data_IF_736752783176
#
_entry.id   IF_736752783176
#
_cell.length_a   1.000
_cell.length_b   1.000
_cell.length_c   1.000
_cell.angle_alpha   90.00
_cell.angle_beta   90.00
_cell.angle_gamma   90.00
#
_symmetry.space_group_name_H-M   'P 1'
#
loop_
_entity.id
_entity.type
_entity.pdbx_description
1 polymer ?
#
# COMPACT_ATOMS: atom_id res chain seq x y z
N UNK A 1 -0.15 -16.78 -12.25
CA UNK A 1 0.48 -15.39 -12.95
C UNK A 1 -1.02 -14.41 -12.61
N UNK A 2 -0.68 -13.25 -12.09
CA UNK A 2 -1.53 -12.14 -12.15
C UNK A 2 -2.28 -11.64 -13.51
N UNK A 3 -3.29 -12.23 -13.47
CA UNK A 3 -4.03 -11.50 -15.03
C UNK A 3 -5.05 -9.44 -14.61
N UNK A 4 -5.00 -9.36 -13.20
CA UNK A 4 -5.69 -8.44 -13.20
C UNK A 4 -5.11 -7.53 -11.73
N UNK A 5 -5.19 -6.48 -11.84
CA UNK A 5 -4.84 -5.82 -11.10
C UNK A 5 -5.96 -4.39 -10.63
N UNK A 6 -7.11 -5.07 -9.63
CA UNK A 6 -8.01 -3.86 -9.67
C UNK A 6 -7.14 -2.61 -8.86
N UNK A 7 -7.68 -1.50 -9.12
CA UNK A 7 -7.52 -0.37 -8.50
C UNK A 7 -8.81 -0.08 -7.61
N UNK A 8 -8.31 -0.30 -6.51
CA UNK A 8 -9.24 -0.10 -5.63
C UNK A 8 -9.66 0.88 -4.64
N UNK A 9 -10.28 2.02 -4.39
CA UNK A 9 -10.40 3.08 -3.38
C UNK A 9 -10.96 1.67 -2.30
N UNK A 10 -10.24 2.38 -0.81
CA UNK A 10 -10.45 1.14 0.36
C UNK A 10 -11.41 1.16 1.06
N UNK A 11 -12.28 1.74 0.25
CA UNK A 11 -13.87 1.64 0.53
C UNK A 11 -14.51 0.10 1.12
N UNK A 12 -15.44 0.43 2.08
CA UNK A 12 -16.08 -0.87 2.65
C UNK A 12 -16.90 -1.95 1.11
N UNK A 13 -17.73 -1.00 0.39
CA UNK A 13 -18.61 -1.96 -0.37
C UNK A 13 -17.47 -2.56 -1.54
N UNK A 14 -16.19 -2.01 -2.22
CA UNK A 14 -15.22 -2.15 -2.87
C UNK A 14 -14.32 -3.74 -2.41
N UNK A 15 -13.98 -3.26 -1.35
CA UNK A 15 -13.33 -4.58 -0.40
C UNK A 15 -14.37 -5.65 -0.54
N UNK A 16 -15.64 -5.20 -0.19
CA UNK A 16 -16.88 -6.24 0.01
C UNK A 16 -16.91 -6.88 -1.27
N UNK A 17 -16.90 -6.20 -2.43
CA UNK A 17 -16.90 -7.00 -3.86
C UNK A 17 -15.63 -7.88 -4.49
N UNK A 18 -15.12 -7.22 -4.00
CA UNK A 18 -13.24 -7.54 -3.50
C UNK A 18 -13.19 -9.60 -3.35
N UNK A 19 -13.41 -9.44 -1.63
CA UNK A 19 -13.99 -10.71 -0.99
C UNK A 19 -15.26 -11.67 -1.37
N UNK A 20 -15.89 -10.73 -2.36
CA UNK A 20 -16.98 -11.86 -3.18
C UNK A 20 -16.31 -12.92 -4.38
N UNK A 21 -14.83 -12.65 -5.02
CA UNK A 21 -14.33 -12.87 -6.30
C UNK A 21 -14.81 -14.66 -5.85
N UNK A 22 -14.88 -15.33 -7.00
CA UNK A 22 -15.04 -16.58 -7.34
C UNK A 22 -13.22 -17.02 -6.45
N UNK A 23 -12.76 -18.07 -5.45
CA UNK A 23 -12.10 -18.98 -5.26
C UNK A 23 -11.25 -19.32 -6.50
N UNK A 24 -11.41 -19.41 -7.57
CA UNK A 24 -10.67 -20.05 -8.62
C UNK A 24 -9.91 -19.13 -9.39
N UNK A 25 -10.82 -17.79 -9.34
CA UNK A 25 -9.91 -16.22 -9.72
C UNK A 25 -8.85 -15.72 -8.80
N UNK A 26 -9.40 -15.56 -7.49
CA UNK A 26 -8.34 -15.01 -6.27
C UNK A 26 -7.29 -15.15 -6.67
N UNK A 27 -6.57 -16.07 -6.91
CA UNK A 27 -5.02 -16.29 -7.17
C UNK A 27 -4.42 -15.84 -8.49
N UNK A 28 -5.41 -15.19 -9.28
CA UNK A 28 -4.88 -14.04 -10.70
C UNK A 28 -5.42 -12.71 -10.28
N UNK A 29 -5.92 -12.47 -8.69
CA UNK A 29 -6.27 -10.86 -8.87
C UNK A 29 -4.84 -10.29 -7.90
N UNK A 30 -4.63 -9.42 -7.99
CA UNK A 30 -3.37 -8.71 -7.06
C UNK A 30 -4.13 -7.51 -7.36
N UNK A 31 -4.75 -7.14 -6.02
CA UNK A 31 -5.87 -5.59 -6.18
C UNK A 31 -4.53 -4.68 -5.52
N UNK A 32 -4.50 -3.40 -6.10
CA UNK A 32 -4.06 -2.37 -5.22
C UNK A 32 -5.27 -1.96 -4.63
N UNK A 33 -5.31 -1.72 -3.02
CA UNK A 33 -6.43 -0.65 -2.62
C UNK A 33 -5.33 0.50 -1.36
N UNK A 34 -6.27 1.50 -2.38
CA UNK A 34 -5.57 2.48 -1.69
C UNK A 34 -6.12 3.10 -0.27
N UNK A 35 -5.00 3.44 0.92
CA UNK A 35 -5.75 3.76 2.23
C UNK A 35 -6.43 5.19 1.92
N UNK A 36 -7.93 5.59 2.34
CA UNK A 36 -8.28 7.10 2.24
C UNK A 36 -7.47 8.02 3.37
N UNK A 37 -8.03 9.48 3.15
CA UNK A 37 -7.94 10.13 3.83
C UNK A 37 -9.09 10.03 4.89
N UNK A 38 -8.66 10.53 6.32
CA UNK A 38 -9.20 10.49 7.45
C UNK A 38 -10.68 11.21 6.59
N UNK A 39 -11.62 11.24 7.22
CA UNK A 39 -12.87 11.68 7.53
C UNK A 39 -13.08 12.45 8.45
N UNK A 40 -13.77 13.89 8.12
CA UNK A 40 -13.49 15.01 8.87
C UNK A 40 -13.68 14.80 10.67
N UNK A 41 -12.85 15.06 11.41
CA UNK A 41 -13.00 14.74 12.87
C UNK A 41 -11.89 13.70 13.11
N UNK A 42 -11.77 12.80 11.63
CA UNK A 42 -10.74 11.06 12.53
C UNK A 42 -9.70 11.57 12.62
N UNK A 43 -8.66 10.46 13.36
CA UNK A 43 -7.56 10.86 13.04
C UNK A 43 -6.68 9.96 12.09
N UNK A 44 -5.34 9.75 11.93
CA UNK A 44 -5.02 9.14 10.72
C UNK A 44 -4.76 7.70 11.05
N UNK A 45 -4.47 7.54 12.27
CA UNK A 45 -5.05 5.99 13.40
C UNK A 45 -5.85 5.18 13.49
N UNK A 46 -7.11 6.37 13.29
CA UNK A 46 -8.34 5.53 13.27
C UNK A 46 -8.42 5.35 12.02
N UNK A 47 -8.73 5.97 11.10
CA UNK A 47 -8.53 5.48 9.05
C UNK A 47 -8.11 4.84 8.80
N UNK A 48 -6.09 4.21 9.56
CA UNK A 48 -5.73 3.35 9.72
C UNK A 48 -5.93 1.89 10.24
N UNK A 49 -6.60 2.28 11.47
CA UNK A 49 -7.25 0.77 11.94
C UNK A 49 -8.16 0.60 11.42
N UNK A 50 -9.47 1.18 10.95
CA UNK A 50 -10.76 0.84 9.94
C UNK A 50 -10.27 0.06 8.80
N UNK A 51 -9.31 0.99 8.40
CA UNK A 51 -8.41 -0.06 6.80
C UNK A 51 -7.91 -1.04 6.97
N UNK A 52 -7.03 -1.52 8.12
CA UNK A 52 -6.71 -3.11 8.26
C UNK A 52 -8.33 -3.83 8.52
N UNK A 53 -8.74 -3.17 9.43
CA UNK A 53 -10.02 -3.94 10.05
C UNK A 53 -10.89 -4.80 8.82
N UNK A 54 -11.20 -3.72 7.99
CA UNK A 54 -11.87 -4.10 6.50
C UNK A 54 -11.02 -4.57 5.56
N UNK A 55 -9.75 -4.72 5.41
CA UNK A 55 -8.47 -5.42 4.59
C UNK A 55 -9.07 -7.00 5.84
N UNK A 56 -8.90 -6.76 6.50
CA UNK A 56 -8.88 -8.67 7.14
C UNK A 56 -10.12 -8.75 6.88
N UNK A 57 -10.92 -8.22 7.07
CA UNK A 57 -12.49 -8.51 7.00
C UNK A 57 -12.76 -9.38 5.57
N UNK A 58 -12.56 -7.97 4.68
CA UNK A 58 -12.77 -8.46 3.28
C UNK A 58 -11.82 -9.49 2.39
N UNK A 59 -10.71 -9.31 2.47
CA UNK A 59 -9.22 -9.95 1.53
C UNK A 59 -8.26 -10.94 2.89
N UNK A 60 -8.53 -11.80 3.33
CA UNK A 60 -7.45 -12.18 4.64
C UNK A 60 -6.53 -13.04 3.84
N UNK A 61 -7.07 -13.65 2.66
CA UNK A 61 -6.26 -14.40 1.95
C UNK A 61 -5.21 -13.83 0.67
N UNK A 62 -5.99 -13.05 0.18
CA UNK A 62 -5.13 -12.55 -0.99
C UNK A 62 -3.97 -11.80 -0.83
N UNK A 63 -3.19 -11.49 -1.36
CA UNK A 63 -2.15 -10.31 -1.49
C UNK A 63 -2.53 -9.27 -2.63
N UNK A 64 -2.23 -8.34 -1.59
CA UNK A 64 -2.67 -6.94 -1.78
C UNK A 64 -1.92 -5.38 -2.19
N UNK A 65 -1.26 -5.46 -2.91
CA UNK A 65 -0.94 -3.70 -2.95
C UNK A 65 -1.30 -2.52 -1.93
N UNK A 66 -0.49 -2.49 -1.17
CA UNK A 66 -1.42 -1.16 -0.25
C UNK A 66 -1.00 0.11 -0.89
N UNK A 67 -2.18 1.01 -0.58
CA UNK A 67 -1.21 2.25 -1.84
C UNK A 67 -1.21 3.48 -0.18
N UNK A 68 -0.29 3.71 0.31
CA UNK A 68 -0.19 4.69 1.65
C UNK A 68 -0.06 6.03 1.23
N UNK A 69 -0.54 7.11 0.33
CA UNK A 69 -0.22 7.74 -0.01
C UNK A 69 -0.91 8.76 0.53
N UNK A 70 -2.03 8.39 1.50
CA UNK A 70 -2.81 9.59 2.34
C UNK A 70 -1.84 9.24 3.80
N UNK A 71 -0.90 8.81 3.98
CA UNK A 71 0.15 9.04 5.09
C UNK A 71 1.56 9.86 5.11
N UNK A 72 0.98 11.52 5.47
CA UNK A 72 2.14 12.27 5.21
C UNK A 72 3.31 11.33 6.13
N UNK A 73 5.03 12.42 6.06
CA UNK A 73 5.88 12.00 7.33
C UNK A 73 5.54 11.62 8.30
N UNK A 74 4.90 13.19 8.54
CA UNK A 74 4.43 13.86 10.47
C UNK A 74 3.34 12.85 10.97
N UNK A 75 2.87 12.16 10.05
CA UNK A 75 1.67 11.23 10.65
C UNK A 75 1.86 10.73 11.95
N UNK A 76 1.75 10.48 13.18
CA UNK A 76 1.87 10.05 14.22
C UNK A 76 0.43 8.92 14.72
N UNK A 77 0.53 7.84 15.16
CA UNK A 77 -0.84 7.84 16.22
C UNK A 77 -0.38 8.28 17.62
N UNK A 78 -1.32 7.79 18.41
CA UNK A 78 -1.45 8.43 20.02
C UNK A 78 -0.30 8.22 20.90
N UNK A 79 0.66 7.13 20.57
CA UNK A 79 2.09 7.13 21.23
C UNK A 79 2.91 7.69 20.99
N UNK A 80 2.80 8.00 19.71
CA UNK A 80 3.67 9.22 18.86
C UNK A 80 4.63 8.40 18.05
N UNK A 81 4.15 6.92 17.54
CA UNK A 81 4.76 6.51 16.82
C UNK A 81 4.44 6.49 15.06
N UNK A 82 5.30 6.77 14.62
CA UNK A 82 5.10 6.94 12.77
C UNK A 82 3.84 5.79 12.60
N UNK A 83 3.00 6.66 11.58
CA UNK A 83 1.33 5.82 11.27
C UNK A 83 1.93 5.05 10.87
N UNK A 84 2.74 5.30 9.37
CA UNK A 84 3.25 4.16 8.31
C UNK A 84 3.34 2.96 8.79
N UNK A 85 4.09 2.91 9.71
CA UNK A 85 5.19 1.77 10.08
C UNK A 85 4.22 1.00 11.28
N UNK A 86 3.24 1.78 12.18
CA UNK A 86 2.05 1.54 13.00
C UNK A 86 1.12 0.66 12.06
N UNK A 87 1.12 1.16 11.13
CA UNK A 87 -0.11 0.25 10.14
C UNK A 87 0.55 -1.06 9.27
N UNK A 88 2.03 -0.82 8.96
CA UNK A 88 2.37 -1.77 8.46
C UNK A 88 2.63 -3.16 9.18
N UNK A 89 2.74 -2.58 10.48
CA UNK A 89 2.98 -3.36 11.58
C UNK A 89 1.50 -3.88 12.07
N UNK A 90 0.06 -3.59 11.90
CA UNK A 90 -0.61 -3.89 12.39
C UNK A 90 -1.32 -4.75 11.44
N UNK A 91 -0.60 -4.58 9.75
CA UNK A 91 -1.23 -5.37 8.37
C UNK A 91 -0.77 -6.77 8.73
N UNK A 92 0.55 -6.81 9.45
CA UNK A 92 1.17 -8.35 9.64
C UNK A 92 0.95 -8.79 10.28
N UNK A 93 0.45 -8.35 11.68
CA UNK A 93 -0.28 -8.86 12.59
C UNK A 93 -1.38 -9.56 12.68
N UNK A 94 -2.01 -8.89 11.51
CA UNK A 94 -3.50 -9.60 10.74
C UNK A 94 -3.30 -10.72 9.99
N UNK A 95 -2.32 -10.90 9.73
CA UNK A 95 -1.70 -11.94 8.70
C UNK A 95 -2.07 -11.49 7.27
N UNK A 96 -1.83 -10.31 7.33
CA UNK A 96 -2.64 -9.92 6.00
C UNK A 96 -1.03 -9.86 4.89
N UNK A 97 -1.17 -10.62 3.69
CA UNK A 97 -0.22 -10.56 2.71
C UNK A 97 -0.11 -9.08 2.46
N UNK A 98 0.47 -7.97 2.35
CA UNK A 98 0.75 -6.87 1.50
C UNK A 98 2.25 -6.75 0.58
N UNK A 99 2.06 -5.86 -0.44
CA UNK A 99 3.62 -4.98 -0.91
C UNK A 99 3.07 -3.69 -0.79
N UNK A 100 3.85 -2.83 -0.61
CA UNK A 100 3.48 -1.44 -0.07
C UNK A 100 3.81 -0.97 -1.38
N UNK A 101 2.96 0.28 -1.58
CA UNK A 101 3.25 1.06 -2.97
C UNK A 101 3.89 2.32 -2.99
N UNK A 102 4.35 2.96 -4.04
CA UNK A 102 5.34 4.16 -3.62
C UNK A 102 4.71 4.93 -5.01
N UNK A 103 4.42 6.31 -4.83
CA UNK A 103 4.61 7.24 -5.82
C UNK A 103 5.60 8.24 -5.90
N UNK A 104 6.02 8.74 -7.03
CA UNK A 104 7.46 9.56 -7.33
C UNK A 104 7.30 11.00 -6.91
N UNK A 105 5.67 11.41 -7.08
CA UNK A 105 4.97 12.15 -6.45
C UNK A 105 4.46 12.60 -4.74
N UNK A 106 5.25 11.47 -4.19
CA UNK A 106 4.98 11.29 -2.94
C UNK A 106 6.12 11.85 -2.27
N UNK A 107 5.93 12.80 -0.66
CA UNK A 107 7.16 13.21 -0.01
C UNK A 107 8.23 12.07 -0.12
N UNK A 108 9.32 12.83 -0.39
CA UNK A 108 10.79 11.71 -1.00
C UNK A 108 11.07 10.89 0.79
N UNK A 109 11.15 11.71 1.72
CA UNK A 109 10.97 11.22 3.12
C UNK A 109 11.00 9.75 3.40
N UNK A 110 9.57 9.54 3.21
CA UNK A 110 9.08 9.04 3.10
C UNK A 110 9.50 7.18 2.34
N UNK A 111 10.41 7.52 1.39
CA UNK A 111 11.22 6.56 0.75
C UNK A 111 11.88 5.64 1.25
N UNK A 112 13.10 6.21 2.08
CA UNK A 112 13.57 5.17 3.36
C UNK A 112 12.43 4.17 4.13
N UNK A 113 12.17 4.74 4.89
CA UNK A 113 11.09 4.42 5.52
C UNK A 113 10.22 3.08 4.92
N UNK A 114 10.03 3.36 3.59
CA UNK A 114 8.77 2.51 2.80
C UNK A 114 10.22 1.29 2.17
N UNK A 115 10.97 1.55 2.04
CA UNK A 115 12.00 0.77 1.70
C UNK A 115 12.32 -0.36 2.50
N UNK A 116 12.47 0.14 3.26
CA UNK A 116 12.97 -0.55 4.95
C UNK A 116 11.22 -1.41 5.06
N UNK A 117 10.44 -1.36 4.62
CA UNK A 117 8.93 -2.41 4.77
C UNK A 117 9.07 -3.23 3.79
N UNK A 118 9.33 -2.82 2.45
CA UNK A 118 9.10 -3.53 1.28
C UNK A 118 10.31 -4.61 1.59
N UNK A 119 11.62 -4.44 2.01
CA UNK A 119 12.64 -5.38 2.55
C UNK A 119 12.44 -6.36 3.51
N UNK A 120 11.56 -5.81 4.47
CA UNK A 120 10.99 -6.91 5.78
C UNK A 120 10.20 -7.94 5.29
N UNK A 121 9.02 -7.23 4.24
CA UNK A 121 7.88 -8.29 3.53
C UNK A 121 8.33 -9.28 2.93
N UNK A 122 9.59 -8.92 2.10
CA UNK A 122 10.29 -9.63 0.67
C UNK A 122 9.82 -9.83 -0.07
N UNK A 123 8.48 -8.98 -0.32
CA UNK A 123 7.59 -9.24 -1.38
C UNK A 123 7.69 -8.09 -2.32
N UNK A 124 8.69 -7.37 -2.32
CA UNK A 124 9.21 -6.47 -3.45
C UNK A 124 8.15 -5.07 -3.22
N UNK A 125 8.18 -4.02 -4.07
CA UNK A 125 7.29 -2.78 -3.68
C UNK A 125 6.71 -2.28 -5.18
N UNK A 126 5.52 -2.29 -5.13
CA UNK A 126 4.46 -1.52 -6.30
C UNK A 126 5.04 0.36 -6.43
N UNK A 127 5.03 0.22 -7.84
CA UNK A 127 5.34 1.70 -8.34
C UNK A 127 4.07 2.74 -8.74
N UNK A 128 3.68 3.86 -8.05
CA UNK A 128 2.66 4.37 -8.56
C UNK A 128 3.09 5.04 -10.02
N UNK A 129 3.07 5.29 -11.14
CA UNK A 129 3.21 6.16 -12.08
C UNK A 129 2.42 7.19 -12.28
N UNK A 130 2.69 8.55 -12.76
CA UNK A 130 1.46 9.32 -13.36
C UNK A 130 2.03 9.47 -15.10
N UNK A 131 1.02 10.54 -15.57
CA UNK A 131 1.22 10.01 -16.73
C UNK A 131 2.45 11.10 -17.76
N UNK A 132 3.12 12.46 -16.34
CA UNK A 132 4.54 13.06 -16.43
C UNK A 132 5.32 12.31 -16.43
N UNK A 133 5.46 11.22 -15.44
CA UNK A 133 6.43 10.03 -15.19
C UNK A 133 6.60 9.14 -16.64
N UNK A 134 5.55 8.77 -16.92
CA UNK A 134 5.79 8.02 -18.29
C UNK A 134 6.05 8.94 -19.43
N UNK A 135 6.18 9.86 -19.64
CA UNK A 135 6.49 10.93 -20.69
C UNK A 135 8.30 11.17 -20.32
N UNK A 136 8.44 11.39 -18.91
CA UNK A 136 9.83 11.34 -18.85
C UNK A 136 10.48 10.58 -18.63
N UNK A 137 9.79 8.75 -19.46
CA UNK A 137 9.99 7.69 -19.59
C UNK A 137 11.42 7.33 -19.19
N UNK A 138 12.62 8.15 -19.82
CA UNK A 138 14.02 7.63 -19.46
C UNK A 138 14.76 7.96 -17.81
N UNK A 139 13.67 9.45 -17.73
CA UNK A 139 14.69 9.83 -16.32
C UNK A 139 13.90 8.79 -15.22
N UNK A 140 13.01 8.47 -15.51
CA UNK A 140 11.68 7.50 -14.33
C UNK A 140 12.49 6.46 -14.42
N UNK A 141 12.90 5.66 -15.85
CA UNK A 141 13.41 4.45 -15.20
C UNK A 141 15.31 4.28 -14.59
N UNK A 142 15.74 5.24 -14.92
CA UNK A 142 17.18 5.50 -13.93
C UNK A 142 16.35 5.47 -12.60
N UNK A 143 15.45 6.79 -12.33
CA UNK A 143 15.36 6.52 -10.79
C UNK A 143 14.71 5.05 -10.49
N UNK A 144 13.69 4.81 -11.30
CA UNK A 144 13.56 3.00 -10.38
C UNK A 144 14.62 2.13 -10.44
N UNK A 145 15.45 2.24 -11.24
CA UNK A 145 16.88 1.30 -11.73
C UNK A 145 17.47 1.90 -10.42
N UNK A 146 18.12 3.14 -9.85
CA UNK A 146 18.20 3.29 -9.14
C UNK A 146 18.01 3.14 -7.21
N UNK A 147 16.83 3.14 -7.02
CA UNK A 147 15.50 3.10 -6.29
C UNK A 147 15.91 1.64 -5.80
N UNK A 148 15.65 0.77 -6.57
CA UNK A 148 15.25 -0.85 -7.13
C UNK A 148 17.02 -1.35 -6.35
N UNK A 149 17.98 -0.90 -7.12
CA UNK A 149 19.24 -1.24 -6.52
C UNK A 149 19.21 -1.11 -5.44
N UNK A 150 19.01 0.01 -4.14
CA UNK A 150 18.81 0.69 -2.86
C UNK A 150 17.79 -0.46 -2.28
N UNK A 151 17.40 -1.36 -2.36
CA UNK A 151 16.48 -2.86 -1.90
C UNK A 151 17.45 -3.54 -1.45
N UNK A 152 17.38 -3.42 0.28
CA UNK A 152 17.84 -4.59 1.26
C UNK A 152 17.32 -5.92 0.64
N UNK A 153 18.38 -6.53 0.04
CA UNK A 153 18.78 -7.94 -0.13
C UNK A 153 18.11 -9.06 0.70
#
# INVERSE_FOLDING_TARGET
>A
MTLYTPILKGKANDLKALGKLPRSLTPHVHPLVELLSPNEGETIEASCARFAHQLRKHCPLQPVSVDLHSIAPKHTTNDGSPALEALCLTLRGLGIVFTPVFGFDHEPELWERVVKIAGREGRGLTFRLRVDDVEAGEDTIADLIERLCCLPR
#
